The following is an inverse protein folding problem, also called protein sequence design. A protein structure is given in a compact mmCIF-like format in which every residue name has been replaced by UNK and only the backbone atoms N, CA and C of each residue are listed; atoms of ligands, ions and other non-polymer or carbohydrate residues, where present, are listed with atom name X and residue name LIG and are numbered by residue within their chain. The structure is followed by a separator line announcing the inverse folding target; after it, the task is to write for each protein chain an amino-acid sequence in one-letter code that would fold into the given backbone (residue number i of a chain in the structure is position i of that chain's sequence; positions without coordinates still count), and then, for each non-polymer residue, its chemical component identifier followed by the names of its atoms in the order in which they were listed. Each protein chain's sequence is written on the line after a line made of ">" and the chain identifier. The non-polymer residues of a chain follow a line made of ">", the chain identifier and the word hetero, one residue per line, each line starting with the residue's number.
data_IF_200970594952
#
_entry.id   IF_200970594952
#
_cell.length_a   1.000
_cell.length_b   1.000
_cell.length_c   1.000
_cell.angle_alpha   90.00
_cell.angle_beta   90.00
_cell.angle_gamma   90.00
#
_symmetry.space_group_name_H-M   'P 1'
#
loop_
_entity.id
_entity.type
_entity.pdbx_description
1 polymer ?
#
# COMPACT_ATOMS: atom_id res chain seq x y z
N UNK A 1 -32.17 -20.12 -0.73
CA UNK A 1 -30.87 -20.92 -1.74
C UNK A 1 -29.94 -20.17 -1.07
N UNK A 2 -28.66 -20.45 -0.28
CA UNK A 2 -27.64 -19.72 0.37
C UNK A 2 -26.74 -19.74 -1.13
N UNK A 3 -26.60 -18.57 -1.79
CA UNK A 3 -25.48 -18.72 -2.69
C UNK A 3 -24.31 -18.58 -1.83
N UNK A 4 -23.46 -19.73 -1.81
CA UNK A 4 -22.19 -19.79 -0.91
C UNK A 4 -21.34 -18.34 -1.65
N UNK A 5 -20.24 -18.06 -1.07
CA UNK A 5 -19.47 -16.86 -1.64
C UNK A 5 -18.16 -17.69 -2.08
N UNK A 6 -18.11 -16.89 -3.46
CA UNK A 6 -17.42 -17.25 -4.10
C UNK A 6 -15.77 -16.96 -3.95
N UNK A 7 -14.53 -17.95 -4.56
CA UNK A 7 -13.46 -17.42 -3.98
C UNK A 7 -12.71 -16.43 -4.35
N UNK A 8 -12.53 -15.02 -4.70
CA UNK A 8 -12.48 -13.99 -5.34
C UNK A 8 -11.04 -13.38 -4.64
N UNK A 9 -9.88 -13.75 -6.04
CA UNK A 9 -8.72 -13.53 -6.12
C UNK A 9 -8.26 -12.82 -6.86
N UNK A 10 -9.18 -11.48 -7.31
CA UNK A 10 -9.36 -10.14 -7.95
C UNK A 10 -8.19 -9.35 -7.31
N UNK A 11 -7.07 -8.83 -8.19
CA UNK A 11 -6.20 -8.08 -7.63
C UNK A 11 -6.36 -6.50 -7.24
N UNK A 12 -6.28 -6.43 -5.87
CA UNK A 12 -7.00 -5.39 -5.13
C UNK A 12 -8.34 -6.08 -4.30
N UNK A 13 -9.63 -5.93 -5.42
CA UNK A 13 -10.46 -5.98 -4.76
C UNK A 13 -11.00 -7.58 -4.42
N UNK A 14 -9.78 -8.05 -3.65
CA UNK A 14 -10.13 -9.54 -3.40
C UNK A 14 -10.99 -10.22 -2.55
N UNK A 15 -11.66 -11.26 -1.68
CA UNK A 15 -12.36 -11.53 -0.75
C UNK A 15 -12.36 -11.29 0.40
N UNK A 16 -12.67 -10.20 1.22
CA UNK A 16 -12.34 -10.38 2.39
C UNK A 16 -12.67 -11.35 3.34
N UNK A 17 -12.64 -11.27 4.72
CA UNK A 17 -12.79 -12.24 5.85
C UNK A 17 -14.56 -11.88 6.26
N UNK A 18 -15.53 -13.05 6.18
CA UNK A 18 -17.11 -12.88 6.58
C UNK A 18 -17.38 -11.83 7.81
N UNK A 19 -16.98 -12.15 8.97
CA UNK A 19 -16.67 -11.41 10.17
C UNK A 19 -16.24 -10.34 10.10
N UNK A 20 -15.60 -9.55 9.33
CA UNK A 20 -15.53 -8.24 9.15
C UNK A 20 -16.00 -7.43 8.08
N UNK A 21 -16.77 -7.68 7.16
CA UNK A 21 -17.84 -7.80 6.21
C UNK A 21 -18.93 -7.85 7.02
N UNK A 22 -19.49 -8.85 8.49
CA UNK A 22 -20.63 -8.69 9.35
C UNK A 22 -20.55 -7.41 10.07
N UNK A 23 -19.39 -7.00 10.62
CA UNK A 23 -18.83 -5.70 11.31
C UNK A 23 -19.09 -4.91 11.13
N UNK A 24 -18.32 -4.61 9.25
CA UNK A 24 -18.66 -3.25 8.65
C UNK A 24 -20.46 -2.72 8.75
N UNK A 25 -20.90 -3.98 8.06
CA UNK A 25 -22.40 -3.76 7.77
C UNK A 25 -23.33 -3.48 9.11
N UNK A 26 -22.68 -4.23 10.61
CA UNK A 26 -23.47 -3.70 11.39
C UNK A 26 -23.16 -2.40 11.86
N UNK A 27 -22.11 -1.68 11.63
CA UNK A 27 -21.60 -0.63 12.06
C UNK A 27 -22.01 1.02 10.84
N UNK A 28 -22.38 0.05 9.91
CA UNK A 28 -23.12 1.19 8.89
C UNK A 28 -23.74 2.36 9.14
N UNK A 29 -24.75 2.40 9.80
CA UNK A 29 -25.72 3.68 10.02
C UNK A 29 -24.78 4.20 11.70
N UNK A 30 -24.43 3.42 12.33
CA UNK A 30 -23.76 4.08 13.75
C UNK A 30 -22.89 2.97 14.32
N UNK A 31 -21.69 4.00 13.93
CA UNK A 31 -20.68 3.30 14.13
C UNK A 31 -20.14 3.66 15.96
N UNK A 32 -20.68 2.79 16.60
CA UNK A 32 -20.46 2.89 18.32
C UNK A 32 -21.14 3.77 18.93
N UNK A 33 -22.15 3.60 18.51
CA UNK A 33 -23.17 4.69 19.21
C UNK A 33 -23.12 6.24 19.19
N UNK A 34 -22.32 6.52 17.90
CA UNK A 34 -22.00 7.83 17.55
C UNK A 34 -23.01 8.85 17.10
N UNK A 35 -23.94 7.62 16.43
CA UNK A 35 -25.04 8.21 15.53
C UNK A 35 -24.65 8.47 14.31
N UNK A 36 -23.25 7.98 14.00
CA UNK A 36 -22.92 8.56 12.72
C UNK A 36 -21.98 6.84 11.72
N UNK A 37 -22.16 6.92 10.74
CA UNK A 37 -21.23 6.17 9.60
C UNK A 37 -20.00 6.45 9.98
N UNK A 38 -18.87 5.90 9.69
CA UNK A 38 -17.37 6.12 9.54
C UNK A 38 -17.65 6.82 7.98
N UNK A 39 -17.95 6.59 7.16
CA UNK A 39 -18.15 7.57 5.91
C UNK A 39 -18.38 8.67 5.95
N UNK A 40 -19.10 8.97 6.81
CA UNK A 40 -19.92 10.41 7.18
C UNK A 40 -18.99 10.90 8.55
N UNK A 41 -18.02 10.35 8.88
CA UNK A 41 -16.82 11.33 10.15
C UNK A 41 -15.75 12.17 9.41
N UNK A 42 -15.88 13.32 9.99
CA UNK A 42 -14.76 14.14 9.67
C UNK A 42 -13.86 13.02 10.26
N UNK A 43 -12.10 13.57 9.41
CA UNK A 43 -10.70 12.89 10.02
C UNK A 43 -10.60 13.53 11.13
N UNK A 44 -11.11 14.69 11.36
CA UNK A 44 -10.49 15.55 12.78
C UNK A 44 -11.32 15.22 14.28
N UNK A 45 -12.70 14.54 13.91
CA UNK A 45 -13.32 13.86 15.24
C UNK A 45 -12.69 12.95 15.51
N UNK A 46 -13.10 13.25 17.23
CA UNK A 46 -12.72 12.06 17.78
C UNK A 46 -12.36 10.44 17.58
N UNK A 47 -13.89 10.23 17.17
CA UNK A 47 -14.12 8.57 16.94
C UNK A 47 -13.13 8.12 15.72
N UNK A 48 -13.18 9.09 14.87
CA UNK A 48 -12.60 8.81 13.54
C UNK A 48 -10.95 8.79 13.71
N UNK A 49 -10.27 9.67 15.04
CA UNK A 49 -8.70 9.74 15.43
C UNK A 49 -9.05 8.29 15.87
N UNK A 50 -9.38 7.84 16.75
CA UNK A 50 -9.52 6.51 17.68
C UNK A 50 -9.60 4.98 16.93
N UNK A 51 -9.95 5.40 15.53
CA UNK A 51 -10.13 4.19 14.52
C UNK A 51 -8.81 4.07 13.87
N UNK A 52 -8.03 5.55 13.63
CA UNK A 52 -6.49 5.34 12.71
C UNK A 52 -5.76 5.11 13.79
N UNK A 53 -5.74 5.26 14.92
CA UNK A 53 -4.59 5.50 16.06
C UNK A 53 -4.84 3.48 16.36
N UNK A 54 -5.95 3.05 16.37
CA UNK A 54 -5.94 1.53 16.29
C UNK A 54 -5.50 0.40 14.77
N UNK A 55 -5.90 1.30 13.69
CA UNK A 55 -5.10 0.80 12.82
C UNK A 55 -3.86 0.82 12.68
N UNK A 56 -3.06 1.86 13.13
CA UNK A 56 -1.63 2.41 12.92
C UNK A 56 -0.71 1.21 14.06
N UNK A 57 -1.93 0.76 15.52
CA UNK A 57 -1.20 0.38 16.24
C UNK A 57 -0.99 -1.40 15.87
N UNK A 58 -1.87 -1.84 15.69
CA UNK A 58 -2.03 -3.13 14.27
C UNK A 58 -1.20 -3.32 13.70
N UNK A 59 -1.19 -1.89 12.61
CA UNK A 59 -0.24 -2.70 11.60
C UNK A 59 1.41 -2.57 11.95
N UNK A 60 1.35 -1.51 13.27
CA UNK A 60 2.77 -1.92 13.96
C UNK A 60 3.43 -3.57 14.64
N UNK A 61 2.14 -3.77 15.18
CA UNK A 61 1.69 -5.13 15.71
C UNK A 61 2.04 -5.91 14.94
N UNK A 62 1.74 -6.20 13.93
CA UNK A 62 1.46 -7.22 12.61
C UNK A 62 2.74 -7.36 12.08
N UNK A 63 2.95 -6.01 11.48
CA UNK A 63 4.80 -6.39 10.80
C UNK A 63 5.55 -5.93 11.75
N UNK A 64 5.85 -6.06 13.13
CA UNK A 64 6.65 -5.65 14.21
C UNK A 64 7.58 -4.15 13.98
N UNK A 65 6.85 -3.10 13.40
CA UNK A 65 7.57 -2.19 12.67
C UNK A 65 7.99 -0.91 14.04
N UNK A 66 9.55 -0.98 14.01
CA UNK A 66 10.48 -0.64 14.76
C UNK A 66 9.89 1.27 15.36
N UNK A 67 10.15 1.88 16.07
CA UNK A 67 9.78 2.87 16.96
C UNK A 67 9.92 4.27 16.01
N UNK A 68 11.57 4.00 15.83
CA UNK A 68 12.03 4.87 14.86
C UNK A 68 11.60 4.90 12.79
N UNK A 69 10.69 3.80 12.93
CA UNK A 69 9.61 4.33 11.41
C UNK A 69 8.39 4.12 11.73
N UNK A 70 7.78 5.73 10.65
CA UNK A 70 6.24 6.41 10.74
C UNK A 70 5.38 5.49 9.85
N UNK A 71 4.27 5.58 10.39
CA UNK A 71 3.58 4.67 9.65
C UNK A 71 2.45 5.60 9.35
N UNK A 72 2.41 6.33 7.60
CA UNK A 72 1.43 7.03 6.83
C UNK A 72 0.57 6.45 6.34
N UNK A 73 -0.99 6.66 6.42
CA UNK A 73 -2.21 6.24 5.69
C UNK A 73 -2.22 7.20 4.89
N UNK A 74 -1.38 6.90 3.58
CA UNK A 74 -1.56 8.56 2.38
C UNK A 74 -2.34 7.88 1.22
N UNK A 75 -4.03 8.82 0.70
CA UNK A 75 -4.10 9.34 -0.52
C UNK A 75 -3.05 8.78 -1.70
N UNK A 76 -3.90 8.39 -3.16
CA UNK A 76 -3.51 8.74 -4.14
C UNK A 76 -3.27 7.00 -5.02
N UNK A 77 -3.19 6.13 -3.83
CA UNK A 77 -2.98 4.72 -4.60
C UNK A 77 -1.51 4.88 -4.83
N UNK A 78 -1.10 3.65 -5.55
CA UNK A 78 0.12 2.70 -5.73
C UNK A 78 0.83 4.00 -6.64
N UNK A 79 0.45 4.23 -7.80
CA UNK A 79 0.42 5.08 -8.97
C UNK A 79 1.12 6.72 -8.53
N UNK A 80 0.13 6.90 -7.36
CA UNK A 80 0.89 8.20 -7.23
C UNK A 80 2.04 8.26 -6.35
N UNK A 81 2.33 6.97 -5.25
CA UNK A 81 3.67 6.83 -4.91
C UNK A 81 5.02 6.43 -5.82
N UNK A 82 4.33 6.02 -6.55
CA UNK A 82 5.54 6.19 -7.99
C UNK A 82 6.49 7.60 -8.17
N UNK A 83 5.65 8.73 -7.85
CA UNK A 83 5.49 10.08 -7.97
C UNK A 83 6.68 10.34 -6.70
N UNK A 84 5.72 10.61 -5.59
CA UNK A 84 5.69 10.74 -4.24
C UNK A 84 7.04 10.52 -3.89
N UNK A 85 7.66 8.87 -3.65
CA UNK A 85 8.65 8.45 -3.32
C UNK A 85 9.92 9.00 -3.57
N UNK A 86 10.22 8.97 -5.50
CA UNK A 86 11.44 9.48 -5.87
C UNK A 86 11.44 11.60 -5.19
N UNK A 87 9.99 11.94 -5.94
CA UNK A 87 10.15 13.57 -5.30
C UNK A 87 10.55 13.72 -3.93
N UNK A 88 10.44 13.03 -3.05
CA UNK A 88 10.87 13.19 -1.39
C UNK A 88 11.97 12.43 -1.34
N UNK A 89 12.46 11.33 -1.41
CA UNK A 89 13.89 10.58 -1.06
C UNK A 89 14.87 10.88 -2.12
N UNK A 90 14.65 11.04 -3.35
CA UNK A 90 15.57 11.13 -4.61
C UNK A 90 16.20 12.78 -4.15
N UNK A 91 17.21 12.10 -2.79
CA UNK A 91 18.08 13.64 -2.37
C UNK A 91 19.41 13.73 -3.29
N UNK A 92 20.21 12.44 -3.79
CA UNK A 92 21.14 13.31 -4.76
C UNK A 92 20.85 13.07 -6.21
N UNK A 93 19.50 12.99 -6.67
CA UNK A 93 19.16 13.12 -7.86
C UNK A 93 19.55 11.84 -8.69
N UNK A 94 20.07 10.65 -7.81
CA UNK A 94 19.83 9.24 -8.20
C UNK A 94 18.70 8.08 -7.35
N UNK A 95 18.73 7.26 -8.20
CA UNK A 95 17.30 6.31 -7.75
C UNK A 95 17.71 4.78 -8.46
N UNK A 96 18.01 3.88 -7.90
CA UNK A 96 18.01 2.22 -7.99
C UNK A 96 16.90 1.56 -8.16
N UNK A 97 16.55 1.22 -9.19
CA UNK A 97 15.65 0.41 -9.01
C UNK A 97 15.50 -1.79 -9.77
N UNK A 98 15.03 -2.10 -9.32
CA UNK A 98 14.82 -3.34 -9.77
C UNK A 98 13.34 -3.86 -10.46
N UNK A 99 13.49 -4.26 -11.52
CA UNK A 99 12.06 -4.27 -12.53
C UNK A 99 11.93 -5.75 -12.51
N UNK A 100 11.07 -5.98 -11.89
CA UNK A 100 10.32 -7.41 -11.92
C UNK A 100 8.80 -7.61 -12.29
N UNK A 101 8.21 -6.31 -12.82
CA UNK A 101 6.92 -6.64 -13.14
C UNK A 101 6.35 -5.48 -14.22
N UNK A 102 5.06 -5.40 -14.58
CA UNK A 102 4.66 -4.15 -15.21
C UNK A 102 4.79 -2.90 -14.18
N UNK A 103 4.38 -3.20 -13.09
CA UNK A 103 3.80 -2.43 -11.72
C UNK A 103 5.54 -1.42 -11.83
N UNK A 104 6.63 -2.20 -11.35
CA UNK A 104 8.16 -1.88 -11.16
C UNK A 104 8.58 -1.62 -12.37
N UNK A 105 7.94 -1.94 -13.44
CA UNK A 105 8.64 -0.68 -15.13
C UNK A 105 7.77 0.26 -14.77
N UNK A 106 6.29 0.48 -14.48
CA UNK A 106 5.83 1.75 -14.25
C UNK A 106 6.53 2.90 -13.60
N UNK A 107 6.62 2.68 -12.14
CA UNK A 107 7.66 2.79 -11.28
C UNK A 107 8.71 3.68 -11.66
N UNK A 108 9.78 2.81 -12.01
CA UNK A 108 10.99 2.90 -12.94
C UNK A 108 10.87 4.24 -13.84
N UNK A 109 10.12 4.08 -14.79
CA UNK A 109 9.19 5.30 -16.08
C UNK A 109 9.14 6.38 -15.19
N UNK A 110 8.60 6.37 -14.42
CA UNK A 110 7.97 7.52 -13.37
C UNK A 110 9.22 8.59 -13.32
N UNK A 111 10.02 7.46 -12.48
CA UNK A 111 11.02 7.93 -11.55
C UNK A 111 11.82 8.79 -12.81
N UNK A 112 12.08 8.44 -13.69
CA UNK A 112 13.04 8.98 -14.48
C UNK A 112 12.64 10.74 -15.08
N UNK A 113 11.73 10.85 -14.68
CA UNK A 113 11.08 12.47 -14.97
C UNK A 113 11.51 12.98 -13.71
N UNK A 114 11.87 12.36 -12.28
CA UNK A 114 12.58 13.48 -11.34
C UNK A 114 14.31 13.50 -11.37
N UNK A 115 14.92 12.68 -11.96
CA UNK A 115 16.44 12.53 -12.06
C UNK A 115 17.14 11.26 -12.44
N UNK A 116 18.42 11.16 -12.21
CA UNK A 116 19.00 9.75 -13.00
C UNK A 116 18.35 8.25 -12.47
N UNK A 117 18.30 7.64 -12.91
CA UNK A 117 17.72 5.96 -12.66
C UNK A 117 18.22 5.12 -13.33
N UNK A 118 18.70 3.98 -12.19
CA UNK A 118 19.59 3.11 -12.95
C UNK A 118 18.50 1.84 -12.62
N UNK A 119 18.61 0.52 -13.48
CA UNK A 119 18.32 -0.56 -13.70
C UNK A 119 19.15 -1.46 -12.67
N UNK A 120 19.07 -1.73 -11.73
CA UNK A 120 20.41 -3.02 -11.51
C UNK A 120 19.89 -4.56 -11.59
N UNK A 121 18.69 -4.58 -11.61
CA UNK A 121 18.11 -6.04 -11.97
C UNK A 121 17.08 -5.59 -12.32
N UNK A 122 16.74 -7.10 -13.61
CA UNK A 122 15.24 -7.23 -14.26
C UNK A 122 14.87 -8.30 -14.72
N UNK A 123 14.40 -8.83 -14.83
CA UNK A 123 13.45 -10.48 -15.17
C UNK A 123 12.73 -10.04 -16.41
N UNK A 124 12.70 -8.81 -16.86
CA UNK A 124 11.86 -8.41 -18.61
C UNK A 124 12.00 -9.44 -20.00
N UNK A 125 13.20 -9.92 -19.59
CA UNK A 125 14.32 -10.85 -20.99
C UNK A 125 12.94 -11.77 -20.84
N UNK A 126 12.52 -12.50 -19.76
CA UNK A 126 11.82 -13.11 -19.66
C UNK A 126 10.23 -13.06 -19.45
N UNK A 127 9.50 -12.33 -19.60
CA UNK A 127 8.11 -11.06 -19.38
C UNK A 127 8.24 -11.43 -18.16
N UNK A 128 9.11 -11.45 -17.02
CA UNK A 128 8.53 -11.24 -15.59
C UNK A 128 8.35 -13.20 -14.59
N UNK A 129 8.81 -13.85 -15.49
CA UNK A 129 8.41 -14.96 -15.24
C UNK A 129 9.65 -15.87 -14.04
N UNK A 130 10.31 -14.40 -13.50
CA UNK A 130 11.39 -14.83 -12.66
C UNK A 130 11.67 -13.45 -11.26
N UNK A 131 12.55 -13.78 -10.37
CA UNK A 131 12.89 -13.05 -9.24
C UNK A 131 14.95 -13.04 -9.68
N UNK A 132 14.92 -12.05 -10.46
CA UNK A 132 16.75 -11.72 -10.32
C UNK A 132 17.39 -11.89 -9.10
N UNK A 133 18.27 -12.44 -8.88
CA UNK A 133 19.33 -12.51 -7.97
C UNK A 133 19.48 -10.88 -7.62
N UNK A 134 19.46 -10.57 -6.35
CA UNK A 134 19.86 -9.74 -6.03
C UNK A 134 20.84 -9.02 -4.82
N UNK A 135 21.26 -10.48 -4.67
CA UNK A 135 22.67 -10.35 -3.86
C UNK A 135 23.61 -9.84 -4.23
N UNK A 136 24.52 -8.87 -3.78
CA UNK A 136 25.49 -7.97 -4.05
C UNK A 136 24.89 -6.74 -4.93
N UNK A 137 23.97 -6.63 -5.47
CA UNK A 137 24.03 -5.16 -6.59
C UNK A 137 25.17 -4.15 -6.32
N UNK A 138 25.05 -3.50 -7.00
CA UNK A 138 26.09 -2.11 -6.97
C UNK A 138 25.06 -1.09 -6.50
N UNK A 139 24.90 -0.81 -5.71
CA UNK A 139 23.42 0.35 -5.58
C UNK A 139 24.93 2.20 -5.14
N UNK A 140 23.97 2.73 -5.69
CA UNK A 140 24.34 4.22 -6.08
C UNK A 140 24.25 4.73 -4.83
#
# INVERSE_FOLDING_TARGET
>A
MIMGRVYNFSAGPAVLPEEVLKEAAHEMLDYNGSGMSVMEMSHRQKPFQEIIEAAEADIRELMKIPDNYKVLFIQGGASTQFAMIPMNLMKNGVADYIVTGQFAKKAYKEAQKYGKVNVLASSEDQTFSYIPDCTDLPVS
#
